data_IF_105855032362
#
_entry.id   IF_105855032362
#
_cell.length_a   1.000
_cell.length_b   1.000
_cell.length_c   1.000
_cell.angle_alpha   90.00
_cell.angle_beta   90.00
_cell.angle_gamma   90.00
#
_symmetry.space_group_name_H-M   'P 1'
#
loop_
_entity.id
_entity.type
_entity.pdbx_description
1 polymer ?
#
# COMPACT_ATOMS: atom_id res chain seq x y z
N UNK A 1 11.64 0.51 9.93
CA UNK A 1 11.82 1.15 8.56
C UNK A 1 11.24 2.24 8.38
N UNK A 2 12.06 3.56 8.01
CA UNK A 2 11.70 5.13 7.65
C UNK A 2 11.17 5.11 6.48
N UNK A 3 9.99 5.69 5.98
CA UNK A 3 9.90 6.31 4.94
C UNK A 3 9.58 7.55 4.70
N UNK A 4 9.26 8.11 3.83
CA UNK A 4 8.76 9.30 2.87
C UNK A 4 8.78 9.74 1.63
N UNK A 5 7.42 11.05 1.44
CA UNK A 5 6.99 11.03 0.16
C UNK A 5 7.73 11.00 -1.15
N UNK A 6 8.77 11.39 -0.61
CA UNK A 6 9.91 11.41 -1.96
C UNK A 6 10.37 9.90 -2.20
N UNK A 7 10.76 9.34 -1.51
CA UNK A 7 11.39 7.64 -1.84
C UNK A 7 10.21 6.99 -1.94
N UNK A 8 9.18 7.07 -1.58
CA UNK A 8 7.77 6.34 -1.83
C UNK A 8 7.59 6.57 -3.04
N UNK A 9 7.75 7.71 -3.58
CA UNK A 9 7.33 8.48 -5.11
C UNK A 9 8.30 7.62 -6.38
N UNK A 10 9.02 8.14 -6.06
CA UNK A 10 10.55 7.40 -6.44
C UNK A 10 11.01 5.81 -6.57
N UNK A 11 10.34 5.20 -5.81
CA UNK A 11 9.88 3.75 -5.34
C UNK A 11 9.02 3.40 -6.50
N UNK A 12 7.97 4.27 -6.71
CA UNK A 12 6.86 3.85 -7.94
C UNK A 12 7.55 3.62 -9.11
N UNK A 13 7.95 5.07 -9.05
CA UNK A 13 8.28 4.76 -10.69
C UNK A 13 9.47 3.86 -11.30
N UNK A 14 10.07 3.29 -10.17
CA UNK A 14 11.10 2.41 -10.39
C UNK A 14 10.56 0.99 -10.73
N UNK A 15 9.33 1.41 -10.14
CA UNK A 15 8.68 -0.23 -10.22
C UNK A 15 7.88 0.04 -11.83
N UNK A 16 7.01 1.36 -12.07
CA UNK A 16 6.57 1.40 -13.22
C UNK A 16 8.21 0.98 -14.77
N UNK A 17 9.10 1.29 -14.21
CA UNK A 17 9.68 0.81 -15.06
C UNK A 17 10.19 -0.84 -14.85
N UNK A 18 10.47 -1.57 -14.16
CA UNK A 18 10.22 -2.40 -13.77
C UNK A 18 9.09 -3.63 -14.27
N UNK A 19 7.91 -2.78 -14.09
CA UNK A 19 6.95 -3.71 -15.16
C UNK A 19 6.80 -3.41 -16.33
N UNK A 20 7.38 -2.32 -17.24
CA UNK A 20 8.08 -2.58 -19.03
C UNK A 20 9.00 -3.74 -18.48
N UNK A 21 10.09 -3.74 -18.19
CA UNK A 21 10.93 -4.66 -18.16
C UNK A 21 10.41 -5.91 -18.20
N UNK A 22 9.52 -6.05 -17.31
CA UNK A 22 9.20 -7.51 -17.04
C UNK A 22 8.20 -7.90 -18.33
N UNK A 23 7.58 -7.47 -19.11
CA UNK A 23 6.95 -7.45 -20.50
C UNK A 23 7.91 -8.22 -21.53
N UNK A 24 9.34 -7.92 -21.14
CA UNK A 24 9.93 -8.77 -22.04
C UNK A 24 10.74 -9.66 -21.47
N UNK A 25 10.52 -10.34 -20.38
CA UNK A 25 10.82 -11.27 -19.51
C UNK A 25 10.49 -12.99 -20.22
N UNK A 26 11.41 -13.66 -20.69
CA UNK A 26 11.39 -14.66 -21.21
C UNK A 26 11.46 -16.36 -20.26
N UNK A 27 10.90 -17.22 -20.85
CA UNK A 27 11.20 -18.10 -20.15
C UNK A 27 11.68 -19.70 -20.55
N UNK A 28 12.63 -20.54 -20.49
CA UNK A 28 13.17 -21.50 -21.43
C UNK A 28 13.02 -23.01 -20.68
N UNK A 29 12.36 -22.44 -19.74
CA UNK A 29 11.41 -24.03 -18.85
C UNK A 29 10.04 -23.85 -17.93
N UNK A 30 9.62 -24.76 -17.80
CA UNK A 30 8.22 -23.89 -16.74
C UNK A 30 8.57 -23.24 -15.23
N UNK A 31 9.75 -23.83 -15.09
CA UNK A 31 10.29 -23.70 -13.45
C UNK A 31 10.61 -22.04 -13.59
N UNK A 32 11.70 -21.83 -15.11
CA UNK A 32 11.47 -20.60 -15.08
C UNK A 32 10.28 -19.57 -15.65
N UNK A 33 9.37 -20.13 -16.24
CA UNK A 33 7.92 -19.35 -16.50
C UNK A 33 7.22 -19.30 -15.26
N UNK A 34 7.24 -20.05 -14.14
CA UNK A 34 6.51 -20.07 -12.80
C UNK A 34 7.44 -18.74 -12.06
N UNK A 35 8.81 -18.61 -11.84
CA UNK A 35 9.82 -17.56 -11.51
C UNK A 35 9.14 -16.27 -12.36
N UNK A 36 8.97 -16.46 -13.71
CA UNK A 36 8.68 -15.05 -14.31
C UNK A 36 7.20 -14.30 -13.85
N UNK A 37 6.45 -15.30 -13.48
CA UNK A 37 5.15 -14.98 -12.50
C UNK A 37 5.00 -14.63 -11.55
N UNK A 38 5.80 -15.34 -10.86
CA UNK A 38 6.07 -14.83 -9.70
C UNK A 38 6.65 -13.83 -9.65
N UNK A 39 7.92 -12.97 -10.29
CA UNK A 39 8.22 -11.61 -10.31
C UNK A 39 7.17 -10.77 -10.82
N UNK A 40 6.43 -11.12 -11.32
CA UNK A 40 5.09 -10.10 -11.62
C UNK A 40 4.43 -9.56 -10.77
N UNK A 41 3.78 -10.79 -9.94
CA UNK A 41 2.58 -11.11 -8.79
C UNK A 41 3.40 -10.13 -7.46
N UNK A 42 4.89 -10.19 -7.50
CA UNK A 42 5.66 -9.36 -6.40
C UNK A 42 5.82 -8.36 -6.93
N UNK A 43 5.50 -7.68 -7.89
CA UNK A 43 6.30 -5.96 -8.77
C UNK A 43 4.74 -5.31 -8.31
N UNK A 44 3.49 -6.02 -8.45
CA UNK A 44 2.21 -5.32 -8.38
C UNK A 44 1.88 -5.69 -6.89
N UNK A 45 2.22 -6.47 -6.31
CA UNK A 45 1.88 -6.52 -4.67
C UNK A 45 3.38 -5.10 -4.43
N UNK A 46 4.14 -5.21 -4.45
CA UNK A 46 4.96 -4.28 -4.01
C UNK A 46 4.11 -2.63 -4.58
N UNK A 47 3.80 -2.34 -5.33
CA UNK A 47 2.76 -1.61 -6.08
C UNK A 47 2.06 -1.12 -5.11
N UNK A 48 1.31 -2.35 -4.75
CA UNK A 48 -0.39 -2.05 -3.72
C UNK A 48 0.04 -1.38 -2.44
N UNK A 49 1.23 -2.11 -1.96
CA UNK A 49 1.91 -1.98 -0.46
C UNK A 49 1.74 -0.45 -0.96
N UNK A 50 3.57 0.35 -1.62
CA UNK A 50 3.86 1.33 -1.81
C UNK A 50 2.53 2.46 -1.88
N UNK A 51 1.85 2.20 -2.70
CA UNK A 51 0.54 3.38 -2.51
C UNK A 51 -0.13 2.99 -1.76
N UNK A 52 -0.60 2.45 -0.77
CA UNK A 52 -1.04 2.46 0.40
C UNK A 52 -0.48 3.36 1.40
N UNK A 53 1.04 2.85 1.77
CA UNK A 53 1.67 3.49 2.67
C UNK A 53 2.10 5.20 2.12
N UNK A 54 1.93 5.15 0.72
CA UNK A 54 1.96 7.17 0.49
C UNK A 54 0.56 7.52 0.60
N UNK A 55 -0.36 6.57 0.85
CA UNK A 55 -1.95 7.24 0.54
C UNK A 55 -1.69 7.33 2.31
N UNK A 56 -1.59 7.00 3.36
CA UNK A 56 -1.59 6.86 4.27
C UNK A 56 -0.90 7.96 5.35
N UNK A 57 -0.77 9.22 5.65
CA UNK A 57 -0.23 9.93 5.71
C UNK A 57 -0.04 10.30 7.66
N UNK A 58 0.09 8.73 8.62
CA UNK A 58 0.40 8.95 9.30
C UNK A 58 1.18 7.57 9.86
N UNK A 59 1.98 7.59 11.42
CA UNK A 59 2.30 6.19 11.58
C UNK A 59 1.80 5.73 12.49
N UNK A 60 1.43 4.69 12.27
CA UNK A 60 0.35 3.25 12.82
C UNK A 60 0.72 2.36 13.51
N UNK A 61 2.28 2.28 13.34
CA UNK A 61 2.56 0.95 13.78
C UNK A 61 4.34 1.33 14.67
N UNK A 62 4.39 2.31 15.45
CA UNK A 62 5.82 2.47 15.80
C UNK A 62 6.19 1.54 16.36
N UNK A 63 7.72 1.80 16.06
CA UNK A 63 9.00 0.48 16.20
C UNK A 63 8.77 -0.21 15.16
N UNK A 64 8.12 -1.16 14.26
CA UNK A 64 7.82 -1.35 13.13
C UNK A 64 8.53 -0.90 11.85
N UNK A 65 7.31 0.30 11.46
CA UNK A 65 7.28 1.16 10.37
C UNK A 65 6.91 2.49 10.92
N UNK A 66 7.86 3.37 9.89
CA UNK A 66 7.96 4.87 10.32
C UNK A 66 7.54 5.58 8.76
N UNK A 67 6.35 6.19 8.88
CA UNK A 67 5.90 7.19 7.91
C UNK A 67 7.39 8.62 8.20
N UNK A 68 7.84 9.26 8.18
CA UNK A 68 8.97 9.96 8.36
C UNK A 68 8.34 11.94 8.49
N UNK A 69 7.31 11.49 7.39
CA UNK A 69 7.17 13.09 7.27
C UNK A 69 6.26 13.15 8.08
N UNK A 70 5.26 12.11 8.80
CA UNK A 70 4.01 11.79 9.89
C UNK A 70 4.24 11.01 10.66
N UNK A 71 5.11 11.33 11.46
CA UNK A 71 5.68 10.55 12.60
C UNK A 71 4.79 10.34 13.98
N UNK A 72 3.68 11.30 13.52
CA UNK A 72 2.60 10.41 14.69
C UNK A 72 1.42 9.74 14.96
N UNK A 73 0.82 9.07 15.34
CA UNK A 73 -1.24 8.32 15.33
C UNK A 73 -1.67 9.36 14.72
N UNK A 74 -2.78 9.45 14.11
CA UNK A 74 -3.65 9.90 13.85
C UNK A 74 -4.73 9.36 13.25
N UNK A 75 -5.43 9.16 14.95
CA UNK A 75 -6.76 8.64 15.02
C UNK A 75 -7.93 9.35 14.32
N UNK A 76 -7.96 10.62 14.13
CA UNK A 76 -9.06 11.46 14.28
C UNK A 76 -9.18 11.07 12.55
N UNK A 77 -8.27 11.18 11.68
CA UNK A 77 -8.15 11.07 10.09
C UNK A 77 -8.21 9.91 9.53
N UNK A 78 -7.60 8.72 10.21
CA UNK A 78 -6.85 7.61 9.70
C UNK A 78 -6.98 6.56 10.72
N UNK A 79 -8.15 6.22 11.81
CA UNK A 79 -8.59 5.63 12.56
C UNK A 79 -9.51 4.58 11.30
N UNK A 80 -9.23 4.44 10.40
CA UNK A 80 -10.07 3.68 9.03
C UNK A 80 -9.36 2.60 8.26
N UNK A 81 -10.18 1.77 7.67
CA UNK A 81 -9.66 1.14 6.34
C UNK A 81 -9.56 1.70 4.91
N UNK A 82 -8.14 1.98 4.55
CA UNK A 82 -7.41 2.31 3.56
C UNK A 82 -8.02 0.72 2.02
N UNK A 83 -9.04 1.57 1.08
CA UNK A 83 -9.11 0.73 -0.10
C UNK A 83 -8.26 1.29 -0.71
N UNK A 84 -7.77 0.14 -2.12
CA UNK A 84 -7.38 0.27 -3.26
C UNK A 84 -8.24 -0.14 -4.63
N UNK A 85 -8.14 0.26 -5.73
CA UNK A 85 -8.59 -0.31 -6.67
C UNK A 85 -7.70 0.27 -7.85
N UNK A 86 -7.28 -0.95 -8.59
CA UNK A 86 -6.47 -0.68 -9.60
C UNK A 86 -7.79 -0.84 -11.19
N UNK A 87 -7.08 0.14 -11.88
CA UNK A 87 -7.49 -0.39 -13.37
C UNK A 87 -6.63 -0.64 -14.28
N UNK A 88 -7.47 -1.77 -14.44
CA UNK A 88 -7.42 -3.17 -15.35
C UNK A 88 -6.18 -2.76 -16.29
N UNK A 89 -6.85 -1.88 -17.18
CA UNK A 89 -6.67 -0.79 -18.60
C UNK A 89 -4.94 -0.03 -18.69
N UNK A 90 -5.17 0.66 -17.61
CA UNK A 90 -4.37 1.73 -17.20
C UNK A 90 -3.10 1.69 -16.05
N UNK A 91 -3.70 0.49 -15.57
CA UNK A 91 -2.97 0.25 -14.21
C UNK A 91 -2.82 1.21 -13.02
N UNK A 92 -3.51 1.95 -13.57
CA UNK A 92 -3.75 3.05 -11.98
C UNK A 92 -4.26 2.69 -10.86
N UNK A 93 -3.79 3.30 -9.83
CA UNK A 93 -4.80 2.77 -8.59
C UNK A 93 -5.48 4.03 -7.99
N UNK A 94 -6.83 3.87 -7.88
CA UNK A 94 -7.60 4.65 -6.94
C UNK A 94 -7.84 4.68 -5.47
N UNK A 95 -7.20 5.72 -4.68
CA UNK A 95 -7.44 4.94 -3.14
C UNK A 95 -8.47 6.08 -2.28
N UNK A 96 -9.39 4.90 -1.81
CA UNK A 96 -10.67 5.37 -0.72
C UNK A 96 -10.43 4.97 0.47
N UNK A 97 -11.11 5.84 1.62
CA UNK A 97 -11.12 5.37 2.92
C UNK A 97 -12.66 4.77 3.03
N UNK A 98 -12.18 3.61 4.09
CA UNK A 98 -13.66 3.22 4.56
C UNK A 98 -13.47 3.26 6.01
N UNK A 99 -15.01 2.96 6.37
CA UNK A 99 -14.80 3.56 8.37
C UNK A 99 -15.06 2.05 8.37
N UNK A 100 -14.29 2.24 10.05
CA UNK A 100 -13.89 1.09 10.59
C UNK A 100 -15.65 0.63 11.34
N UNK A 101 -16.04 -0.69 11.39
CA UNK A 101 -16.93 -0.72 12.56
C UNK A 101 -16.79 -1.13 13.61
N UNK A 102 -17.43 -0.34 14.41
CA UNK A 102 -17.79 -0.65 16.19
C UNK A 102 -18.36 -1.79 16.55
N UNK A 103 -17.78 -2.42 17.48
CA UNK A 103 -18.78 -3.56 17.69
C UNK A 103 -19.39 -2.93 19.12
N UNK A 104 -19.00 -1.46 19.82
CA UNK A 104 -19.56 -0.64 20.74
C UNK A 104 -19.86 0.48 20.18
N UNK A 105 -20.84 1.26 20.12
CA UNK A 105 -21.54 2.27 20.04
C UNK A 105 -20.83 3.24 20.48
N UNK A 106 -20.00 4.51 20.11
CA UNK A 106 -19.50 5.84 21.14
C UNK A 106 -20.03 6.08 21.78
N UNK A 107 -22.05 6.01 21.76
CA UNK A 107 -22.48 6.73 22.39
C UNK A 107 -22.78 5.91 23.68
N UNK A 108 -22.38 4.67 23.48
CA UNK A 108 -22.48 3.64 24.67
C UNK A 108 -20.96 3.52 25.44
N UNK A 109 -20.25 3.86 24.69
CA UNK A 109 -18.51 4.41 25.45
C UNK A 109 -18.67 5.52 26.30
N UNK A 110 -19.62 6.62 26.09
CA UNK A 110 -19.68 7.75 26.91
C UNK A 110 -20.30 7.68 28.12
N UNK A 111 -21.42 7.47 27.67
CA UNK A 111 -22.03 6.50 28.88
C UNK A 111 -21.10 5.34 30.11
N UNK A 112 -20.63 5.22 29.12
CA UNK A 112 -19.99 3.97 30.60
C UNK A 112 -18.40 4.88 31.08
N UNK A 113 -18.16 6.04 30.55
CA UNK A 113 -17.07 6.72 31.55
C UNK A 113 -17.96 7.60 32.36
#
# INVERSE_FOLDING_TARGET
>A
YMTNENTLKRGLELLDWLQEDLENVGAEDYHQLMRAWELKHRTLTSQCVTEHTLFRQETRWPGYYYRGDYMKLDDENWHCLTLSRRDPKTGKFTMEKAPVYHIVDEKEKKEAS
#
